data_IF_100890950443
#
_entry.id   IF_100890950443
#
_cell.length_a   1.000
_cell.length_b   1.000
_cell.length_c   1.000
_cell.angle_alpha   90.00
_cell.angle_beta   90.00
_cell.angle_gamma   90.00
#
_symmetry.space_group_name_H-M   'P 1'
#
loop_
_entity.id
_entity.type
_entity.pdbx_description
1 polymer ?
#
# COMPACT_ATOMS: atom_id res chain seq x y z
N UNK A 1 -19.28 21.99 18.04
CA UNK A 1 -19.62 22.54 16.83
C UNK A 1 -18.65 22.47 16.10
N UNK A 2 -17.77 22.24 16.10
CA UNK A 2 -16.91 21.52 14.97
C UNK A 2 -16.92 20.13 14.83
N UNK A 3 -17.29 19.39 15.88
CA UNK A 3 -17.27 17.59 15.48
C UNK A 3 -18.60 17.46 14.53
N UNK A 4 -19.60 18.41 14.04
CA UNK A 4 -20.86 18.04 13.35
C UNK A 4 -20.26 17.96 11.81
N UNK A 5 -18.92 18.63 11.52
CA UNK A 5 -18.40 18.55 10.49
C UNK A 5 -17.46 17.04 10.17
N UNK A 6 -18.25 16.35 10.25
CA UNK A 6 -17.74 14.85 10.18
C UNK A 6 -17.22 14.80 8.58
N UNK A 7 -17.48 13.57 7.73
CA UNK A 7 -17.19 12.79 6.71
C UNK A 7 -17.68 13.85 5.51
N UNK A 8 -19.00 14.72 6.10
CA UNK A 8 -19.61 15.70 4.81
C UNK A 8 -18.58 17.11 4.43
N UNK A 9 -18.22 17.21 5.69
CA UNK A 9 -16.97 18.40 5.41
C UNK A 9 -15.93 18.03 4.52
N UNK A 10 -15.70 16.76 4.74
CA UNK A 10 -14.14 16.44 4.36
C UNK A 10 -14.73 16.14 2.51
N UNK A 11 -15.78 15.40 2.44
CA UNK A 11 -16.31 15.27 0.82
C UNK A 11 -16.17 16.86 0.05
N UNK A 12 -16.90 18.19 0.84
CA UNK A 12 -16.80 19.09 0.20
C UNK A 12 -15.15 19.66 -0.26
N UNK A 13 -14.40 19.23 1.14
CA UNK A 13 -12.96 19.77 0.39
C UNK A 13 -12.59 18.84 -0.64
N UNK A 14 -13.02 17.62 -1.16
CA UNK A 14 -12.80 16.67 -1.50
C UNK A 14 -12.63 17.45 -2.73
N UNK A 15 -14.27 17.36 -2.91
CA UNK A 15 -14.70 18.22 -4.49
C UNK A 15 -14.07 19.32 -4.92
N UNK A 16 -13.60 20.65 -3.78
CA UNK A 16 -12.33 21.81 -4.61
C UNK A 16 -11.20 20.94 -4.72
N UNK A 17 -10.75 20.00 -4.26
CA UNK A 17 -9.82 19.70 -4.41
C UNK A 17 -9.76 19.19 -5.49
N UNK A 18 -10.46 18.74 -6.27
CA UNK A 18 -10.13 17.25 -7.43
C UNK A 18 -10.80 18.66 -8.79
N UNK A 19 -11.96 19.40 -8.71
CA UNK A 19 -12.10 20.75 -9.23
C UNK A 19 -10.52 20.89 -9.83
N UNK A 20 -9.73 21.59 -8.70
CA UNK A 20 -8.38 22.22 -9.14
C UNK A 20 -7.22 20.85 -9.75
N UNK A 21 -7.04 19.88 -9.14
CA UNK A 21 -6.26 18.77 -9.82
C UNK A 21 -6.78 17.95 -10.68
N UNK A 22 -7.90 17.36 -10.59
CA UNK A 22 -8.78 16.81 -11.42
C UNK A 22 -8.83 15.22 -10.83
N UNK A 23 -10.31 14.95 -10.79
CA UNK A 23 -10.38 13.22 -10.14
C UNK A 23 -9.13 12.19 -10.60
N UNK A 24 -8.54 12.33 -11.64
CA UNK A 24 -8.18 11.40 -12.25
C UNK A 24 -6.66 11.14 -11.87
N UNK A 25 -6.14 12.58 -11.24
CA UNK A 25 -4.94 12.37 -10.23
C UNK A 25 -4.63 12.23 -8.98
N UNK A 26 -5.80 12.01 -8.38
CA UNK A 26 -5.61 11.28 -6.65
C UNK A 26 -5.18 9.67 -6.99
N UNK A 27 -5.85 8.89 -7.87
CA UNK A 27 -5.33 7.30 -8.55
C UNK A 27 -3.96 7.52 -9.12
N UNK A 28 -3.61 8.46 -10.05
CA UNK A 28 -2.32 8.48 -10.57
C UNK A 28 -1.46 8.67 -9.46
N UNK A 29 -1.22 9.54 -8.62
CA UNK A 29 -0.11 10.32 -7.28
C UNK A 29 -0.34 9.16 -6.23
N UNK A 30 -1.27 8.08 -5.98
CA UNK A 30 -1.64 7.02 -5.53
C UNK A 30 -1.08 5.58 -5.99
N UNK A 31 -0.98 5.40 -7.32
CA UNK A 31 -0.30 4.33 -7.94
C UNK A 31 1.11 4.68 -7.50
N UNK A 32 1.79 6.17 -8.35
CA UNK A 32 3.23 6.27 -8.16
C UNK A 32 3.59 5.85 -6.19
N UNK A 33 2.94 6.72 -5.71
CA UNK A 33 3.22 6.48 -3.99
C UNK A 33 3.28 4.75 -3.48
N UNK A 34 2.42 3.91 -4.10
CA UNK A 34 1.79 3.04 -3.83
C UNK A 34 2.66 2.28 -4.26
N UNK A 35 3.75 2.13 -5.36
CA UNK A 35 4.51 1.22 -6.02
C UNK A 35 5.85 2.12 -5.03
N UNK A 36 6.02 2.89 -4.52
CA UNK A 36 7.28 3.60 -3.96
C UNK A 36 7.23 2.77 -2.87
N UNK A 37 6.10 3.28 -1.70
CA UNK A 37 5.71 2.17 -0.51
C UNK A 37 5.92 1.00 -0.31
N UNK A 38 5.41 0.11 -2.10
CA UNK A 38 5.63 -1.55 -2.20
C UNK A 38 7.07 -1.75 -2.26
N UNK A 39 8.04 -1.58 -2.77
CA UNK A 39 9.26 -1.60 -3.17
C UNK A 39 10.13 -1.39 -1.85
N UNK A 40 9.64 0.12 -0.92
CA UNK A 40 10.26 0.45 0.35
C UNK A 40 9.53 -0.64 1.25
N UNK A 41 8.79 -1.43 1.41
CA UNK A 41 8.38 -2.39 2.80
C UNK A 41 8.92 -3.28 2.15
N UNK A 42 9.51 -4.17 0.73
CA UNK A 42 10.23 -4.85 0.12
C UNK A 42 11.34 -4.95 0.75
N UNK A 43 12.08 -3.65 0.66
CA UNK A 43 13.46 -3.57 0.66
C UNK A 43 13.42 -3.57 2.30
N UNK A 44 12.59 -2.67 2.84
CA UNK A 44 12.73 -2.89 4.47
C UNK A 44 12.46 -4.25 5.42
N UNK A 45 11.68 -5.08 4.77
CA UNK A 45 11.74 -6.29 4.80
C UNK A 45 12.65 -7.42 4.57
N UNK A 46 13.60 -6.97 3.70
CA UNK A 46 14.34 -7.70 3.02
C UNK A 46 15.76 -7.71 4.47
N UNK A 47 15.91 -6.09 4.58
CA UNK A 47 16.78 -5.29 5.41
C UNK A 47 16.52 -6.06 7.07
N UNK A 48 15.12 -6.33 7.24
CA UNK A 48 14.85 -6.10 8.65
C UNK A 48 14.90 -7.96 9.33
N UNK A 49 14.64 -8.64 7.84
CA UNK A 49 14.61 -10.11 7.98
C UNK A 49 16.13 -10.75 7.65
N UNK A 50 17.14 -10.08 7.40
CA UNK A 50 18.35 -10.66 7.94
C UNK A 50 18.94 -10.62 8.87
N UNK A 51 18.71 -10.16 10.15
CA UNK A 51 18.93 -10.64 11.55
C UNK A 51 17.96 -11.29 12.24
N UNK A 52 17.26 -11.75 11.40
CA UNK A 52 16.21 -12.75 11.96
C UNK A 52 15.49 -13.57 11.04
N UNK A 53 15.90 -15.27 11.22
CA UNK A 53 15.06 -16.12 10.32
C UNK A 53 15.88 -16.80 8.84
N UNK A 54 16.72 -17.55 8.66
CA UNK A 54 17.17 -18.35 7.77
C UNK A 54 15.79 -19.72 8.15
N UNK A 55 14.29 -19.29 7.60
CA UNK A 55 13.75 -20.38 7.68
C UNK A 55 11.97 -19.82 6.77
N UNK A 56 12.11 -19.54 5.34
CA UNK A 56 10.96 -19.18 4.43
C UNK A 56 11.16 -20.10 3.10
N UNK A 57 11.56 -21.52 2.85
CA UNK A 57 11.82 -22.14 1.96
C UNK A 57 11.30 -22.98 2.05
N UNK A 58 10.52 -23.49 2.53
CA UNK A 58 9.59 -25.18 2.51
C UNK A 58 8.32 -24.93 2.40
N UNK A 59 7.80 -25.02 1.13
CA UNK A 59 5.86 -25.49 0.63
C UNK A 59 6.08 -25.91 -0.50
N UNK A 60 7.04 -25.74 -1.64
CA UNK A 60 6.37 -26.67 -3.16
C UNK A 60 7.86 -27.68 -3.64
N UNK A 61 8.15 -28.70 -2.75
CA UNK A 61 8.95 -30.13 -3.06
C UNK A 61 8.52 -31.12 -2.58
N UNK A 62 7.38 -31.07 -2.21
CA UNK A 62 6.98 -32.66 -2.14
C UNK A 62 6.28 -33.67 -2.41
N UNK A 63 5.77 -33.29 -3.59
CA UNK A 63 4.23 -33.70 -4.03
C UNK A 63 4.95 -34.89 -5.31
N UNK A 64 6.13 -34.20 -5.55
CA UNK A 64 6.05 -35.10 -6.80
C UNK A 64 7.14 -36.36 -7.02
N UNK A 65 7.37 -36.86 -5.69
CA UNK A 65 8.40 -38.12 -5.61
C UNK A 65 7.81 -38.93 -4.42
N UNK A 66 6.57 -39.29 -5.57
CA UNK A 66 6.05 -40.67 -4.55
C UNK A 66 5.49 -41.65 -5.33
N UNK A 67 5.99 -42.12 -6.88
CA UNK A 67 6.19 -42.69 -7.58
C UNK A 67 6.94 -44.29 -7.04
#
# INVERSE_FOLDING_TARGET
MLSNIGIPGLIIVLVIALIIFGPSKLPELGRAVGSTLKEFKKSTRELVSDDDDHEKGKTKLKDDQAI
#
